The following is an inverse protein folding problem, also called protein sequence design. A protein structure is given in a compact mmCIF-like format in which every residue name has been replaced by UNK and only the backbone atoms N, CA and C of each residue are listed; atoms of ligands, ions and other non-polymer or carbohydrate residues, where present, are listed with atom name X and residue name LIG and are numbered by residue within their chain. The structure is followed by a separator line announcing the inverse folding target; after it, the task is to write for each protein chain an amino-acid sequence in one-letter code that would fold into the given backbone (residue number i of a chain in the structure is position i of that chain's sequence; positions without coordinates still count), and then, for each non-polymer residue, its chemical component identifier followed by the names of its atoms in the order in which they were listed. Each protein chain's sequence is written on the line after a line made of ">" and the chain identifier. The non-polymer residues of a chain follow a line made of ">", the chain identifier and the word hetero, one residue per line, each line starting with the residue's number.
data_IF_175066235471
#
_entry.id   IF_175066235471
#
_cell.length_a   1.000
_cell.length_b   1.000
_cell.length_c   1.000
_cell.angle_alpha   90.00
_cell.angle_beta   90.00
_cell.angle_gamma   90.00
#
_symmetry.space_group_name_H-M   'P 1'
#
loop_
_entity.id
_entity.type
_entity.pdbx_description
1 polymer ?
#
# COMPACT_ATOMS: atom_id res chain seq x y z
N UNK A 1 -22.04 10.24 43.89
CA UNK A 1 -20.71 9.43 43.72
C UNK A 1 -20.56 8.21 42.93
N UNK A 2 -21.29 7.46 43.06
CA UNK A 2 -21.63 6.35 42.50
C UNK A 2 -21.48 6.15 40.90
N UNK A 3 -22.92 6.42 40.86
CA UNK A 3 -22.92 6.35 39.25
C UNK A 3 -21.77 6.93 38.40
N UNK A 4 -21.52 8.41 38.71
CA UNK A 4 -20.51 8.84 38.35
C UNK A 4 -18.81 8.63 38.02
N UNK A 5 -18.99 7.48 39.32
CA UNK A 5 -17.94 6.71 38.67
C UNK A 5 -17.63 5.50 37.96
N UNK A 6 -19.28 5.00 37.58
CA UNK A 6 -19.53 4.10 36.66
C UNK A 6 -19.32 4.55 35.32
N UNK A 7 -20.18 5.92 34.94
CA UNK A 7 -20.07 6.28 33.81
C UNK A 7 -18.38 6.89 33.83
N UNK A 8 -17.40 6.96 34.75
CA UNK A 8 -16.29 7.68 34.18
C UNK A 8 -15.36 6.24 33.94
N UNK A 9 -15.64 5.22 34.81
CA UNK A 9 -15.10 4.07 33.93
C UNK A 9 -16.14 3.41 32.71
N UNK A 10 -17.29 3.47 32.39
CA UNK A 10 -17.59 3.37 31.07
C UNK A 10 -16.77 4.21 30.06
N UNK A 11 -16.52 5.47 30.25
CA UNK A 11 -15.99 6.26 29.28
C UNK A 11 -14.49 5.82 29.07
N UNK A 12 -13.60 5.15 30.45
CA UNK A 12 -12.08 4.24 30.21
C UNK A 12 -12.40 2.71 29.50
N UNK A 13 -13.29 1.82 29.35
CA UNK A 13 -13.62 1.07 28.18
C UNK A 13 -13.39 1.52 26.47
N UNK A 14 -12.48 1.88 26.26
CA UNK A 14 -12.50 2.14 24.89
C UNK A 14 -13.28 1.51 23.53
N UNK A 15 -13.58 1.61 23.11
CA UNK A 15 -14.40 1.24 21.88
C UNK A 15 -13.21 0.70 21.41
N UNK A 16 -13.15 -0.73 20.45
CA UNK A 16 -12.28 -0.94 19.87
C UNK A 16 -13.02 -1.02 18.28
N UNK A 17 -11.76 -1.21 17.29
CA UNK A 17 -12.22 -0.90 16.18
C UNK A 17 -11.20 -2.04 16.05
N UNK A 18 -12.50 -2.76 14.95
CA UNK A 18 -11.90 -4.51 13.84
C UNK A 18 -12.36 -4.03 12.39
N UNK A 19 -11.83 -4.57 11.88
CA UNK A 19 -11.58 -3.96 9.73
C UNK A 19 -11.43 -5.72 9.46
N UNK A 20 -12.43 -5.50 8.03
CA UNK A 20 -12.41 -6.76 7.48
C UNK A 20 -12.56 -5.95 6.07
N UNK A 21 -12.08 -6.99 5.25
CA UNK A 21 -12.52 -6.31 3.83
C UNK A 21 -13.87 -7.06 3.06
N UNK A 22 -14.08 -6.62 1.93
CA UNK A 22 -15.08 -7.33 1.27
C UNK A 22 -14.95 -7.20 -0.19
N UNK A 23 -14.63 -8.70 -0.96
CA UNK A 23 -14.28 -9.01 -1.81
C UNK A 23 -14.99 -8.00 -3.12
N UNK A 24 -14.77 -7.19 -3.39
CA UNK A 24 -14.49 -6.55 -4.74
C UNK A 24 -13.83 -7.08 -5.50
N UNK A 25 -13.97 -8.01 -6.84
CA UNK A 25 -13.41 -8.41 -8.04
C UNK A 25 -13.62 -7.48 -8.81
N UNK A 26 -12.78 -5.85 -8.77
CA UNK A 26 -12.47 -5.69 -9.68
C UNK A 26 -11.17 -6.06 -10.03
N UNK A 27 -11.09 -6.17 -12.23
CA UNK A 27 -9.76 -6.92 -12.51
C UNK A 27 -9.21 -5.29 -13.22
N UNK A 28 -7.81 -5.90 -12.77
CA UNK A 28 -6.87 -4.48 -13.41
C UNK A 28 -6.71 -4.51 -14.39
N UNK A 29 -6.66 -3.31 -14.81
CA UNK A 29 -6.04 -2.85 -16.37
C UNK A 29 -4.56 -3.31 -16.50
N UNK A 30 -4.49 -4.41 -17.54
CA UNK A 30 -3.50 -5.14 -17.50
C UNK A 30 -2.87 -4.84 -18.68
N UNK A 31 -1.73 -4.05 -18.61
CA UNK A 31 -0.76 -3.78 -20.06
C UNK A 31 -0.05 -4.33 -19.96
N UNK A 32 -0.21 -5.42 -21.37
CA UNK A 32 0.49 -6.81 -21.05
C UNK A 32 2.07 -6.23 -22.20
N UNK A 33 2.76 -6.93 -21.96
CA UNK A 33 4.08 -7.36 -21.89
C UNK A 33 5.02 -8.68 -21.63
N UNK A 34 5.85 -9.47 -21.86
CA UNK A 34 5.67 -10.84 -21.76
C UNK A 34 7.31 -10.37 -20.61
N UNK A 35 7.15 -11.11 -19.47
CA UNK A 35 7.92 -11.24 -17.96
C UNK A 35 8.65 -12.24 -18.69
N UNK A 36 10.11 -12.33 -18.12
CA UNK A 36 11.11 -13.65 -18.20
C UNK A 36 10.11 -14.69 -17.39
N UNK A 37 10.63 -16.45 -17.60
CA UNK A 37 10.01 -16.98 -16.94
C UNK A 37 10.66 -17.18 -15.23
N UNK A 38 11.69 -16.61 -14.63
CA UNK A 38 12.26 -16.39 -13.95
C UNK A 38 13.11 -15.28 -13.99
N UNK A 39 12.62 -14.07 -13.10
CA UNK A 39 13.08 -12.99 -13.65
C UNK A 39 13.75 -12.94 -12.46
N UNK A 40 15.10 -11.72 -11.92
CA UNK A 40 15.59 -11.46 -10.71
C UNK A 40 14.84 -10.18 -10.54
N UNK A 41 13.91 -9.93 -9.74
CA UNK A 41 13.15 -8.33 -9.03
C UNK A 41 13.79 -7.87 -8.06
N UNK A 42 13.50 -6.43 -8.27
CA UNK A 42 14.27 -5.92 -7.44
C UNK A 42 12.69 -5.38 -6.64
N UNK A 43 12.38 -5.39 -5.20
CA UNK A 43 11.15 -4.85 -4.75
C UNK A 43 11.09 -3.56 -4.53
N UNK A 44 10.07 -2.53 -4.50
CA UNK A 44 10.36 -1.30 -4.10
C UNK A 44 9.01 -0.54 -4.13
N UNK A 45 9.27 0.29 -2.91
CA UNK A 45 7.56 0.64 -1.65
C UNK A 45 7.16 -0.36 -0.98
N UNK A 46 6.33 -0.23 -1.09
CA UNK A 46 5.02 -1.55 -0.35
C UNK A 46 5.23 -1.24 1.14
N UNK A 47 5.46 0.31 1.67
CA UNK A 47 5.18 0.57 2.46
C UNK A 47 4.05 1.64 2.81
N UNK A 48 2.93 1.10 3.57
CA UNK A 48 1.71 1.92 4.05
C UNK A 48 2.27 3.42 4.98
N UNK A 49 1.34 4.03 5.25
CA UNK A 49 1.38 4.94 5.43
C UNK A 49 1.36 5.38 7.34
N UNK A 50 2.65 6.27 7.74
CA UNK A 50 1.97 6.44 9.22
C UNK A 50 1.62 7.89 9.87
N UNK A 51 1.46 8.64 10.35
CA UNK A 51 0.73 9.50 10.85
C UNK A 51 1.86 10.17 11.73
N UNK A 52 3.04 11.19 11.50
CA UNK A 52 4.15 11.76 12.50
C UNK A 52 4.23 13.05 12.96
N UNK A 53 2.87 13.85 12.66
CA UNK A 53 2.98 15.16 13.16
C UNK A 53 1.23 15.80 12.52
N UNK A 54 0.65 15.92 14.21
CA UNK A 54 -0.91 16.50 14.33
C UNK A 54 -0.73 17.36 14.91
N UNK A 55 -0.95 18.82 14.25
CA UNK A 55 -1.17 19.83 14.61
C UNK A 55 -2.80 20.43 14.73
N UNK A 56 -3.09 20.72 15.57
CA UNK A 56 -4.68 21.12 16.20
C UNK A 56 -4.05 22.51 16.63
N UNK A 57 -4.95 23.51 15.35
CA UNK A 57 -5.01 25.07 15.46
C UNK A 57 -6.36 25.05 15.77
N UNK A 58 -6.37 26.42 16.33
CA UNK A 58 -7.71 27.25 15.89
C UNK A 58 -8.57 27.58 14.87
N UNK A 59 -7.77 27.75 13.67
CA UNK A 59 -8.12 28.17 12.70
C UNK A 59 -7.76 27.16 11.29
N UNK A 60 -6.47 25.85 11.69
CA UNK A 60 -6.29 25.22 10.68
C UNK A 60 -5.93 24.02 11.38
N UNK A 61 -6.08 22.42 10.87
CA UNK A 61 -5.19 21.11 11.81
C UNK A 61 -4.29 20.90 10.32
N UNK A 62 -3.38 20.67 10.91
CA UNK A 62 -2.24 19.97 9.91
C UNK A 62 -1.81 18.84 10.68
N UNK A 63 -2.14 17.78 9.18
CA UNK A 63 -1.87 16.09 9.73
C UNK A 63 -0.91 16.04 8.49
N UNK A 64 0.61 15.32 9.06
CA UNK A 64 1.34 14.95 8.43
C UNK A 64 1.33 13.40 8.28
N UNK A 65 1.72 12.73 6.86
CA UNK A 65 1.65 11.44 6.82
C UNK A 65 3.19 11.25 6.27
N UNK A 66 3.98 9.95 6.58
CA UNK A 66 4.77 9.43 5.77
C UNK A 66 5.25 8.16 5.75
N UNK A 67 5.73 7.64 4.50
CA UNK A 67 5.84 6.36 4.74
C UNK A 67 6.53 5.48 5.62
N UNK A 68 5.60 4.14 6.27
CA UNK A 68 6.08 3.84 7.31
C UNK A 68 7.03 2.79 6.94
N UNK A 69 8.52 2.99 6.97
CA UNK A 69 9.53 1.84 6.76
C UNK A 69 9.46 0.90 7.91
N UNK A 70 9.17 0.75 9.15
CA UNK A 70 8.77 -0.12 10.19
C UNK A 70 8.06 -1.35 9.57
N UNK A 71 6.92 -1.20 8.73
CA UNK A 71 5.79 -1.72 8.86
C UNK A 71 5.94 -2.43 7.22
N UNK A 72 6.84 -2.44 6.54
CA UNK A 72 6.98 -3.02 5.59
C UNK A 72 6.22 -4.04 5.05
N UNK A 73 5.61 -4.18 3.26
CA UNK A 73 4.98 -5.27 3.14
C UNK A 73 5.25 -6.15 2.12
N UNK A 74 6.71 -5.20 1.96
CA UNK A 74 7.45 -6.27 0.92
C UNK A 74 7.43 -8.32 0.89
N UNK A 75 8.10 -8.66 2.56
CA UNK A 75 7.68 -9.89 2.87
C UNK A 75 6.67 -10.83 2.26
N UNK A 76 5.72 -9.94 2.05
CA UNK A 76 4.32 -10.32 1.59
C UNK A 76 3.96 -10.38 0.10
N UNK A 77 5.11 -10.03 -0.78
CA UNK A 77 5.67 -10.47 -1.94
C UNK A 77 6.39 -11.84 -2.41
N UNK A 78 5.69 -12.41 -3.04
CA UNK A 78 6.21 -13.48 -3.36
C UNK A 78 7.88 -14.06 -4.00
N UNK A 79 8.11 -12.20 -5.15
CA UNK A 79 9.43 -12.43 -5.09
C UNK A 79 10.31 -11.82 -4.84
N UNK A 80 9.81 -11.19 -3.10
CA UNK A 80 10.65 -10.51 -2.45
C UNK A 80 12.00 -10.64 -2.64
N UNK A 81 13.27 -10.96 -2.52
CA UNK A 81 14.35 -11.39 -2.00
C UNK A 81 15.34 -10.31 -1.20
N UNK A 82 15.30 -10.91 0.08
CA UNK A 82 15.45 -10.49 1.13
C UNK A 82 17.24 -10.73 1.03
N UNK A 83 17.85 -10.96 0.85
CA UNK A 83 19.39 -11.62 1.00
C UNK A 83 20.11 -11.46 -0.91
N UNK A 84 18.91 -10.51 -1.63
CA UNK A 84 20.12 -10.18 -2.93
C UNK A 84 20.15 -8.84 -2.47
N UNK A 85 20.22 -7.37 -1.66
CA UNK A 85 20.06 -6.51 -1.55
C UNK A 85 20.84 -5.93 -1.46
N UNK A 86 22.71 -5.84 -1.37
CA UNK A 86 23.44 -5.42 -1.71
C UNK A 86 24.70 -6.52 -2.57
N UNK A 87 24.96 -6.19 -3.94
CA UNK A 87 26.41 -6.56 -4.21
C UNK A 87 27.46 -6.14 -3.61
N UNK A 88 28.48 -6.64 -3.47
CA UNK A 88 29.49 -6.48 -2.59
C UNK A 88 30.63 -5.47 -3.44
N UNK A 89 30.17 -5.28 -4.88
CA UNK A 89 30.68 -4.25 -5.76
C UNK A 89 29.11 -3.87 -6.91
N UNK A 90 29.06 -2.70 -6.73
CA UNK A 90 27.93 -2.30 -7.12
C UNK A 90 27.96 -1.64 -8.95
N UNK A 91 27.83 -2.49 -9.81
CA UNK A 91 28.32 -1.54 -10.87
C UNK A 91 27.33 -1.04 -11.25
N UNK A 92 27.57 0.59 -11.52
CA UNK A 92 27.18 1.69 -12.21
C UNK A 92 26.53 1.64 -13.69
N UNK A 93 25.27 1.82 -13.54
CA UNK A 93 24.98 1.99 -15.27
C UNK A 93 24.19 3.11 -15.73
N UNK A 94 24.64 3.40 -16.58
CA UNK A 94 23.99 5.05 -16.96
C UNK A 94 22.81 5.13 -17.45
N UNK A 95 21.66 5.74 -16.88
CA UNK A 95 20.37 5.67 -17.09
C UNK A 95 19.99 6.96 -18.30
N UNK A 96 18.99 7.06 -18.90
CA UNK A 96 18.34 7.72 -19.82
C UNK A 96 18.02 8.85 -19.03
N UNK A 97 17.97 10.08 -19.07
CA UNK A 97 17.71 11.12 -17.85
C UNK A 97 16.22 10.86 -17.96
N UNK A 98 15.28 10.79 -19.41
CA UNK A 98 14.00 10.85 -19.55
C UNK A 98 13.03 9.96 -18.14
N UNK A 99 13.93 8.42 -18.59
CA UNK A 99 13.29 7.59 -18.04
C UNK A 99 13.90 7.67 -16.18
N UNK A 100 14.70 8.13 -15.89
CA UNK A 100 14.88 8.00 -14.60
C UNK A 100 14.34 9.10 -14.14
N UNK A 101 14.14 10.06 -14.39
CA UNK A 101 13.52 11.51 -14.24
C UNK A 101 11.70 11.35 -14.18
N UNK A 102 11.06 10.35 -14.77
CA UNK A 102 9.43 10.16 -14.63
C UNK A 102 9.41 9.11 -13.56
N UNK A 103 10.61 8.01 -13.08
CA UNK A 103 10.48 7.10 -12.41
C UNK A 103 10.53 7.68 -11.28
N UNK A 104 11.71 8.97 -10.84
CA UNK A 104 11.56 9.30 -9.55
C UNK A 104 9.94 10.69 -9.13
N UNK A 105 10.05 11.15 -10.41
CA UNK A 105 9.08 12.14 -10.55
C UNK A 105 7.77 11.12 -10.31
N UNK A 106 7.47 10.21 -10.97
CA UNK A 106 6.34 9.44 -10.28
C UNK A 106 6.29 9.20 -9.12
N UNK A 107 7.23 8.50 -8.49
CA UNK A 107 7.07 8.00 -7.19
C UNK A 107 6.68 9.14 -6.24
N UNK A 108 8.08 10.10 -6.13
CA UNK A 108 8.04 11.03 -5.87
C UNK A 108 5.92 11.87 -5.06
N UNK A 109 5.56 11.58 -6.64
CA UNK A 109 4.44 12.90 -6.38
C UNK A 109 3.52 11.70 -5.59
N UNK A 110 3.67 10.52 -5.56
CA UNK A 110 2.13 9.39 -4.35
C UNK A 110 2.80 9.88 -3.19
N UNK A 111 4.06 9.93 -2.84
CA UNK A 111 4.63 9.42 -1.16
C UNK A 111 5.32 10.84 -0.78
N UNK A 112 5.66 12.05 -1.27
CA UNK A 112 6.35 12.93 -1.56
C UNK A 112 7.76 12.62 -0.87
N UNK A 113 8.21 13.46 0.05
CA UNK A 113 9.99 13.80 0.35
C UNK A 113 9.64 12.36 0.91
N UNK A 114 9.13 11.30 1.83
CA UNK A 114 9.41 10.34 2.73
C UNK A 114 9.72 9.21 1.29
N UNK A 115 9.64 9.34 -0.09
CA UNK A 115 10.12 8.23 -0.26
C UNK A 115 11.44 8.71 -0.99
N UNK A 116 12.00 9.92 -0.48
CA UNK A 116 13.48 9.88 -1.31
C UNK A 116 14.49 8.85 -0.66
N UNK A 117 14.34 8.62 0.40
CA UNK A 117 15.38 7.76 0.80
C UNK A 117 15.44 6.02 0.35
N UNK A 118 14.45 5.81 -0.47
CA UNK A 118 14.15 4.66 -1.26
C UNK A 118 14.88 4.95 -2.27
N UNK A 119 14.71 6.30 -3.16
CA UNK A 119 15.44 6.47 -4.46
C UNK A 119 16.68 6.27 -4.41
N UNK A 120 17.65 7.26 -3.51
CA UNK A 120 18.94 7.30 -3.47
C UNK A 120 19.57 5.52 -2.75
N UNK A 121 18.79 4.70 -2.58
CA UNK A 121 19.07 3.08 -2.66
C UNK A 121 19.61 2.77 -3.82
N UNK A 122 18.77 3.19 -5.39
CA UNK A 122 18.37 2.88 -6.10
C UNK A 122 19.11 3.36 -7.38
N UNK A 123 19.12 5.02 -7.36
CA UNK A 123 19.81 5.84 -7.99
C UNK A 123 20.57 6.62 -7.57
N UNK A 124 21.95 7.05 -7.84
CA UNK A 124 22.87 7.85 -7.74
C UNK A 124 22.92 9.10 -8.89
N UNK A 125 22.86 10.46 -8.13
CA UNK A 125 23.31 11.68 -9.18
C UNK A 125 24.76 12.02 -9.17
N UNK A 126 25.51 11.56 -10.32
CA UNK A 126 26.53 12.32 -10.32
C UNK A 126 26.94 13.02 -11.50
N UNK A 127 27.75 14.02 -11.50
CA UNK A 127 27.64 14.99 -12.48
C UNK A 127 26.62 15.20 -13.71
N UNK A 128 25.44 15.56 -12.55
CA UNK A 128 23.75 15.73 -13.50
C UNK A 128 23.88 14.63 -14.28
N UNK A 129 24.16 13.73 -14.14
CA UNK A 129 23.47 12.27 -15.04
C UNK A 129 23.29 11.15 -13.71
N UNK A 130 22.20 10.03 -14.08
CA UNK A 130 21.75 8.96 -13.41
C UNK A 130 22.29 8.36 -13.71
N UNK A 131 22.53 7.44 -12.46
CA UNK A 131 23.22 6.15 -12.50
C UNK A 131 22.80 5.23 -11.53
N UNK A 132 22.07 3.87 -12.31
CA UNK A 132 21.51 2.81 -11.37
C UNK A 132 22.61 1.99 -10.67
N UNK A 133 22.48 2.14 -9.17
CA UNK A 133 22.89 1.03 -8.72
C UNK A 133 22.88 -0.73 -8.37
N UNK A 134 23.79 -1.19 -8.41
CA UNK A 134 23.12 -2.93 -8.05
C UNK A 134 22.79 -3.18 -9.79
N UNK A 135 22.91 -3.40 -10.84
CA UNK A 135 22.45 -4.11 -12.07
C UNK A 135 22.17 -5.68 -11.90
N UNK A 136 22.49 -6.34 -10.99
CA UNK A 136 21.95 -7.93 -10.48
C UNK A 136 20.48 -8.02 -10.95
N UNK A 137 19.15 -7.61 -11.36
CA UNK A 137 18.31 -7.37 -11.37
C UNK A 137 17.78 -7.21 -13.08
N UNK A 138 16.95 -8.20 -13.12
CA UNK A 138 16.12 -8.06 -14.76
C UNK A 138 14.75 -7.22 -14.77
N UNK A 139 13.86 -7.00 -13.55
CA UNK A 139 12.83 -6.46 -13.37
C UNK A 139 13.09 -5.62 -11.88
N UNK A 140 12.47 -4.32 -11.77
CA UNK A 140 11.99 -3.24 -10.61
C UNK A 140 10.63 -3.20 -10.43
N UNK A 141 10.12 -3.62 -9.51
CA UNK A 141 8.52 -3.55 -9.00
C UNK A 141 8.66 -2.83 -7.88
N UNK A 142 7.68 -1.70 -8.47
CA UNK A 142 7.45 -0.61 -7.55
C UNK A 142 5.82 -0.76 -6.79
N UNK A 143 5.83 -1.11 -5.79
CA UNK A 143 4.31 -0.78 -5.20
C UNK A 143 4.15 0.56 -4.24
N UNK A 144 2.69 1.14 -4.81
CA UNK A 144 2.82 2.35 -3.75
C UNK A 144 0.99 1.81 -3.46
N UNK A 145 0.99 2.16 -1.64
CA UNK A 145 -0.29 1.96 -1.49
C UNK A 145 -0.97 3.29 -1.31
N UNK A 146 -2.10 3.59 -1.20
CA UNK A 146 -2.88 4.47 -1.31
C UNK A 146 -4.36 4.20 -0.37
N UNK A 147 -5.12 5.54 -0.17
CA UNK A 147 -4.50 6.87 -0.13
C UNK A 147 -3.60 7.07 1.48
N UNK A 148 -2.95 8.13 1.60
CA UNK A 148 -2.38 8.36 2.51
C UNK A 148 -3.13 8.48 4.20
N UNK A 149 -4.50 9.27 3.92
CA UNK A 149 -5.15 8.77 4.92
C UNK A 149 -6.24 8.54 4.66
N UNK A 150 -7.08 7.75 6.05
CA UNK A 150 -8.17 6.92 5.49
C UNK A 150 -9.30 7.87 4.74
N UNK A 151 -9.81 7.91 3.87
CA UNK A 151 -10.95 8.35 3.01
C UNK A 151 -12.31 7.58 3.21
N UNK A 152 -13.26 8.40 3.55
CA UNK A 152 -14.68 7.50 3.60
C UNK A 152 -15.58 7.50 2.00
N UNK A 153 -15.91 6.50 1.84
CA UNK A 153 -16.56 6.04 0.77
C UNK A 153 -18.21 7.13 0.17
N UNK A 154 -17.99 8.03 -0.48
CA UNK A 154 -18.70 8.74 -0.53
C UNK A 154 -20.51 8.69 -0.51
N UNK A 155 -20.58 7.28 -0.54
CA UNK A 155 -21.79 7.43 -0.98
C UNK A 155 -22.65 6.34 0.81
N UNK A 156 -21.64 6.61 2.09
CA UNK A 156 -21.39 5.93 3.10
C UNK A 156 -22.68 6.14 4.34
N UNK A 157 -23.83 6.17 3.33
CA UNK A 157 -25.41 6.59 3.99
C UNK A 157 -25.33 5.46 5.20
N UNK A 158 -24.92 4.13 4.96
CA UNK A 158 -25.66 3.55 6.19
C UNK A 158 -24.33 3.63 7.14
N UNK A 159 -22.99 3.51 6.75
CA UNK A 159 -22.11 4.02 8.05
C UNK A 159 -22.17 5.51 8.49
N UNK A 160 -22.92 6.23 7.96
CA UNK A 160 -23.25 7.39 8.85
C UNK A 160 -24.43 7.25 10.01
N UNK A 161 -25.55 6.48 9.64
CA UNK A 161 -26.72 5.88 10.13
C UNK A 161 -26.16 5.10 11.36
N UNK A 162 -25.52 3.92 10.87
CA UNK A 162 -25.00 3.18 12.05
C UNK A 162 -24.16 3.65 13.02
N UNK A 163 -23.25 4.75 13.12
CA UNK A 163 -22.44 5.67 13.94
C UNK A 163 -23.30 6.25 14.64
N UNK A 164 -24.78 6.74 14.29
CA UNK A 164 -26.25 7.41 15.32
C UNK A 164 -26.45 6.52 16.09
N UNK A 165 -26.85 5.40 16.06
CA UNK A 165 -26.82 4.74 16.92
C UNK A 165 -25.99 3.80 17.90
N UNK A 166 -24.94 3.44 17.18
CA UNK A 166 -23.74 3.49 17.79
C UNK A 166 -23.16 4.08 18.85
N UNK A 167 -23.47 5.73 18.87
CA UNK A 167 -23.20 6.41 19.76
C UNK A 167 -24.54 6.97 20.91
N UNK A 168 -25.67 6.70 20.71
CA UNK A 168 -26.27 5.97 21.02
C UNK A 168 -26.53 5.71 22.21
N UNK A 169 -25.99 4.06 21.33
CA UNK A 169 -25.94 3.01 22.29
C UNK A 169 -24.71 2.81 22.95
N UNK A 170 -23.88 3.91 23.43
CA UNK A 170 -22.65 3.89 24.13
C UNK A 170 -21.70 2.56 23.31
N UNK A 171 -21.53 2.04 22.13
CA UNK A 171 -20.88 1.45 21.47
C UNK A 171 -21.62 -0.07 21.49
N UNK A 172 -23.03 -0.20 22.13
CA UNK A 172 -23.86 -1.62 21.99
C UNK A 172 -23.93 -2.21 20.43
N UNK A 173 -24.25 -1.55 20.06
CA UNK A 173 -25.04 -1.28 18.57
C UNK A 173 -23.83 -1.26 17.56
N UNK A 174 -22.89 -1.53 16.59
CA UNK A 174 -21.24 -1.46 16.05
C UNK A 174 -22.17 -0.33 15.40
N UNK A 175 -21.31 0.40 14.94
CA UNK A 175 -21.05 0.95 13.53
C UNK A 175 -20.18 0.56 12.68
N UNK A 176 -20.47 0.43 11.39
CA UNK A 176 -20.37 0.39 10.35
C UNK A 176 -19.57 1.14 9.43
N UNK A 177 -18.08 1.04 8.93
CA UNK A 177 -18.13 1.54 8.04
C UNK A 177 -17.45 1.67 7.39
N UNK A 178 -17.56 2.15 5.71
CA UNK A 178 -16.16 1.84 4.31
C UNK A 178 -15.76 3.11 4.37
N UNK A 179 -14.52 2.58 3.84
CA UNK A 179 -12.63 3.47 3.07
C UNK A 179 -12.53 2.79 2.46
N UNK A 180 -12.14 3.95 1.44
CA UNK A 180 -11.74 3.32 0.12
C UNK A 180 -10.25 2.78 0.36
N UNK A 181 -9.15 1.91 -0.59
CA UNK A 181 -7.79 1.78 -0.21
C UNK A 181 -7.62 1.82 -2.01
N UNK A 182 -6.22 2.19 -2.16
CA UNK A 182 -5.76 1.87 -3.45
C UNK A 182 -4.48 1.31 -3.26
N UNK A 183 -4.25 0.43 -4.35
CA UNK A 183 -2.54 0.01 -4.45
C UNK A 183 -2.20 0.04 -6.33
N UNK A 184 -1.00 0.56 -6.62
CA UNK A 184 -0.67 0.75 -7.64
C UNK A 184 0.86 0.13 -7.78
N UNK A 185 0.90 -0.45 -9.18
CA UNK A 185 2.13 -1.87 -9.17
C UNK A 185 2.48 -1.46 -10.39
N UNK A 186 3.76 -0.79 -10.12
CA UNK A 186 4.19 -0.49 -11.75
C UNK A 186 5.78 -1.31 -11.76
N UNK A 187 5.93 -1.97 -12.79
CA UNK A 187 7.01 -2.98 -13.61
C UNK A 187 7.90 -2.36 -14.29
N UNK A 188 9.12 -2.00 -14.03
CA UNK A 188 9.98 -1.40 -15.25
C UNK A 188 11.10 -2.37 -15.58
N UNK A 189 11.38 -2.36 -16.30
CA UNK A 189 12.70 -2.88 -17.13
C UNK A 189 14.39 -2.70 -16.08
N UNK A 190 14.91 -3.42 -16.83
CA UNK A 190 16.53 -3.33 -15.53
C UNK A 190 16.95 -1.78 -16.48
N UNK A 191 16.23 -0.77 -17.12
CA UNK A 191 17.04 0.75 -17.67
C UNK A 191 15.42 1.48 -16.95
N UNK A 192 14.75 0.65 -16.11
CA UNK A 192 13.77 1.35 -15.71
C UNK A 192 12.67 2.33 -16.18
N UNK A 193 12.64 1.75 -17.76
CA UNK A 193 11.82 2.24 -18.55
C UNK A 193 9.87 0.67 -17.79
N UNK A 194 9.33 1.72 -17.76
CA UNK A 194 8.12 1.37 -17.57
C UNK A 194 7.43 0.11 -18.72
N UNK A 195 7.32 -0.90 -18.12
CA UNK A 195 6.72 -2.36 -19.18
C UNK A 195 5.38 -2.70 -18.73
N UNK A 196 4.41 -2.44 -17.25
CA UNK A 196 3.48 -2.49 -17.38
C UNK A 196 2.67 -2.02 -15.90
N UNK A 197 2.14 -1.81 -15.80
CA UNK A 197 1.33 -0.90 -14.72
C UNK A 197 -0.51 -1.65 -14.05
N UNK A 198 -0.73 -2.00 -13.27
CA UNK A 198 -1.69 -2.63 -12.53
C UNK A 198 -2.22 -1.68 -11.21
N UNK A 199 -3.49 -1.41 -11.68
CA UNK A 199 -4.10 -0.36 -10.60
C UNK A 199 -5.34 -1.17 -9.48
N UNK A 200 -5.41 -1.16 -8.50
CA UNK A 200 -6.59 -1.89 -7.95
C UNK A 200 -6.87 -1.26 -6.49
N UNK A 201 -8.07 -0.33 -6.67
CA UNK A 201 -9.36 0.46 -6.56
C UNK A 201 -9.87 -0.37 -5.32
N UNK A 202 -9.99 -0.67 -3.98
CA UNK A 202 -10.85 -1.53 -3.00
C UNK A 202 -11.61 -0.57 -2.07
N UNK A 203 -12.42 -1.16 -1.41
CA UNK A 203 -12.72 -0.77 -0.17
C UNK A 203 -12.53 -2.08 0.88
N UNK A 204 -12.56 -1.08 2.29
CA UNK A 204 -12.20 -1.97 3.19
C UNK A 204 -13.22 -1.57 4.34
N UNK A 205 -14.03 -2.78 5.19
CA UNK A 205 -14.86 -2.43 5.99
C UNK A 205 -14.51 -2.15 7.47
N UNK A 206 -14.77 -1.20 8.41
CA UNK A 206 -14.36 -0.90 9.80
C UNK A 206 -15.24 -1.24 10.69
N UNK A 207 -15.77 -2.36 11.76
CA UNK A 207 -16.56 -2.22 12.61
C UNK A 207 -15.91 -1.80 14.09
N UNK A 208 -17.39 -0.75 14.79
CA UNK A 208 -16.59 -0.27 15.93
C UNK A 208 -17.72 -0.41 17.05
N UNK A 209 -17.21 -1.12 17.97
CA UNK A 209 -18.15 -1.38 19.23
C UNK A 209 -17.54 -1.56 20.07
N UNK A 210 -18.19 -1.58 21.53
CA UNK A 210 -17.61 -2.14 23.04
C UNK A 210 -17.28 -3.15 23.38
N UNK A 211 -17.62 -4.21 22.74
CA UNK A 211 -17.61 -5.45 22.98
C UNK A 211 -16.63 -5.98 22.24
N UNK A 212 -16.11 -5.33 21.18
CA UNK A 212 -15.26 -6.46 20.40
C UNK A 212 -14.05 -5.47 20.86
N UNK A 213 -12.87 -6.87 20.08
CA UNK A 213 -11.70 -6.63 20.43
C UNK A 213 -10.87 -5.84 19.09
N UNK A 214 -10.09 -5.50 18.65
CA UNK A 214 -9.42 -4.93 17.68
C UNK A 214 -8.19 -5.59 17.20
N UNK A 215 -8.85 -5.92 15.91
CA UNK A 215 -7.85 -6.95 15.04
C UNK A 215 -6.15 -6.28 14.53
N UNK A 216 -6.71 -5.31 14.57
CA UNK A 216 -5.34 -4.45 13.77
C UNK A 216 -5.21 -2.32 14.68
N UNK A 217 -4.13 -2.48 15.49
CA UNK A 217 -4.28 -0.68 16.19
C UNK A 217 -5.14 -0.82 17.16
N UNK A 218 -5.66 0.41 17.94
CA UNK A 218 -6.73 1.08 19.13
C UNK A 218 -7.21 1.95 18.82
N UNK A 219 -8.47 2.07 18.40
CA UNK A 219 -9.16 2.99 17.39
C UNK A 219 -10.13 3.56 18.41
N UNK A 220 -10.51 4.59 19.28
CA UNK A 220 -11.86 5.41 19.62
C UNK A 220 -12.73 6.14 18.75
N UNK A 221 -13.94 5.96 18.88
CA UNK A 221 -14.69 6.45 17.89
C UNK A 221 -14.38 8.17 17.46
N UNK A 222 -13.06 9.12 17.95
CA UNK A 222 -13.21 10.02 18.13
C UNK A 222 -11.88 9.93 16.66
N UNK A 223 -11.46 9.22 16.71
CA UNK A 223 -10.35 9.06 15.97
C UNK A 223 -10.56 9.18 14.45
N UNK A 224 -10.36 10.20 13.42
CA UNK A 224 -11.21 10.15 12.07
C UNK A 224 -9.82 10.35 10.89
N UNK A 225 -8.76 10.87 12.00
CA UNK A 225 -7.65 11.09 11.04
C UNK A 225 -6.73 10.23 11.40
N UNK A 226 -7.10 9.08 10.71
CA UNK A 226 -5.49 7.52 11.11
C UNK A 226 -5.25 7.79 9.51
N UNK A 227 -4.32 6.87 9.61
CA UNK A 227 -3.74 6.13 8.30
C UNK A 227 -4.40 4.91 8.21
N UNK A 228 -4.58 3.87 7.08
CA UNK A 228 -4.91 2.78 7.23
C UNK A 228 -4.35 1.60 7.62
N UNK A 229 -5.06 0.90 8.06
CA UNK A 229 -4.58 -0.11 8.84
C UNK A 229 -3.56 -1.65 7.84
N UNK A 230 -2.59 -1.55 8.18
CA UNK A 230 -1.40 -2.58 7.67
C UNK A 230 -2.44 -3.58 6.84
N UNK A 231 -3.00 -4.37 7.74
CA UNK A 231 -3.85 -5.63 7.44
C UNK A 231 -4.63 -5.10 5.90
N UNK A 232 -5.47 -4.12 5.63
CA UNK A 232 -6.35 -3.71 4.57
C UNK A 232 -5.10 -3.82 3.40
N UNK A 233 -3.63 -3.06 3.42
CA UNK A 233 -3.37 -3.57 2.01
C UNK A 233 -2.72 -4.79 2.29
N UNK A 234 -2.48 -5.86 2.88
CA UNK A 234 -1.73 -7.64 2.73
C UNK A 234 -2.98 -8.29 1.61
N UNK A 235 -4.06 -7.84 1.43
CA UNK A 235 -4.71 -8.50 0.62
C UNK A 235 -4.33 -8.23 -1.18
N UNK A 236 -4.32 -6.83 -0.45
CA UNK A 236 -3.93 -5.97 -2.19
C UNK A 236 -2.60 -6.92 -2.75
N UNK A 237 -1.27 -6.97 -2.07
CA UNK A 237 -0.36 -8.14 -2.66
C UNK A 237 -0.89 -9.02 -2.63
N UNK A 238 -1.37 -9.71 -1.71
CA UNK A 238 -2.39 -10.93 -2.55
C UNK A 238 -2.75 -11.35 -3.63
N UNK A 239 -3.51 -10.46 -4.28
CA UNK A 239 -3.87 -10.35 -5.15
C UNK A 239 -2.98 -9.89 -6.56
N UNK A 240 -1.85 -9.28 -6.47
CA UNK A 240 -0.38 -9.12 -7.08
C UNK A 240 0.45 -10.18 -7.20
N UNK A 241 0.11 -10.78 -6.27
CA UNK A 241 1.07 -11.94 -6.29
C UNK A 241 0.43 -13.02 -7.20
N UNK A 242 -0.95 -13.33 -7.37
CA UNK A 242 -1.93 -13.67 -8.31
C UNK A 242 -1.61 -13.73 -9.83
N UNK A 243 -1.84 -12.22 -9.94
CA UNK A 243 -1.65 -11.59 -11.08
C UNK A 243 -0.41 -11.34 -12.20
N UNK A 244 0.33 -11.52 -10.84
CA UNK A 244 2.09 -11.74 -11.38
C UNK A 244 2.37 -13.25 -11.83
N UNK A 245 2.22 -13.98 -11.10
CA UNK A 245 1.72 -15.46 -11.95
C UNK A 245 1.84 -15.45 -13.03
N UNK A 246 -0.02 -14.83 -13.38
CA UNK A 246 -0.49 -14.99 -14.09
C UNK A 246 0.20 -14.53 -15.61
N UNK A 247 0.51 -13.10 -15.65
CA UNK A 247 1.32 -12.80 -16.32
C UNK A 247 2.99 -13.40 -17.05
N UNK A 248 3.60 -14.00 -15.75
CA UNK A 248 4.62 -15.04 -16.34
C UNK A 248 4.21 -16.10 -16.75
N UNK A 249 2.74 -16.92 -16.38
CA UNK A 249 2.54 -18.04 -17.09
C UNK A 249 1.31 -17.85 -18.83
N UNK A 250 1.47 -16.66 -19.32
CA UNK A 250 0.75 -16.11 -20.29
C UNK A 250 2.72 -16.83 -20.95
N UNK A 251 3.84 -16.57 -20.59
CA UNK A 251 4.77 -16.94 -21.79
C UNK A 251 4.94 -18.49 -22.08
N UNK A 252 4.44 -19.86 -21.19
CA UNK A 252 4.79 -20.71 -21.18
C UNK A 252 3.73 -21.51 -22.30
N UNK A 253 2.56 -20.96 -22.57
CA UNK A 253 1.50 -21.36 -23.49
C UNK A 253 2.06 -20.60 -24.85
N UNK A 254 2.83 -19.41 -24.94
CA UNK A 254 2.82 -18.50 -25.98
C UNK A 254 4.58 -19.49 -26.56
N UNK A 255 5.18 -20.27 -26.09
CA UNK A 255 6.21 -20.63 -26.27
C UNK A 255 6.46 -22.20 -26.55
N UNK A 256 4.88 -22.98 -26.46
CA UNK A 256 4.72 -24.07 -26.88
C UNK A 256 3.68 -24.59 -27.73
N UNK A 257 3.84 -23.49 -28.96
CA UNK A 257 3.07 -23.52 -29.91
C UNK A 257 3.80 -24.99 -31.04
N UNK A 258 4.86 -24.96 -30.80
CA UNK A 258 5.75 -26.14 -32.43
C UNK A 258 5.89 -27.48 -32.38
N UNK A 259 5.11 -28.25 -31.01
CA UNK A 259 5.32 -29.36 -30.69
C UNK A 259 3.93 -29.80 -31.79
N UNK A 260 2.71 -29.01 -32.25
CA UNK A 260 1.60 -30.28 -32.12
C UNK A 260 1.62 -30.25 -33.98
N UNK A 261 2.59 -29.92 -34.60
CA UNK A 261 2.44 -29.83 -36.12
C UNK A 261 4.22 -31.26 -36.71
N UNK A 262 3.85 -32.43 -36.02
CA UNK A 262 4.28 -33.74 -36.57
C UNK A 262 3.35 -34.95 -37.05
#
# INVERSE_FOLDING_TARGET
>A
MRFLIIIILLNTIGCTRFFYKDIREESPELYKENITPDPKIKVLGFYPFKVVDYQRGLRKNKIIAELDYDNSLKEEFLYYDKENSISKNPKKQKLDFEYATRFINGYLNFVGKSGIKEIETIINLENKQFYLINKNYDYYILGIFGPDFKRRKIDDFKGTFTKIFCFLTLGIIPAIEEFDIEGSFYLFDKNLKLVSSMYYPQTYKTITSLWMWPNEGFYTFFNSHDVIPKGAYKDLVQRINIDFENLKNLKKQKASPDLEKK
#
